data_IF_288238820456
#
_entry.id   IF_288238820456
#
_cell.length_a   1.000
_cell.length_b   1.000
_cell.length_c   1.000
_cell.angle_alpha   90.00
_cell.angle_beta   90.00
_cell.angle_gamma   90.00
#
_symmetry.space_group_name_H-M   'P 1'
#
loop_
_entity.id
_entity.type
_entity.pdbx_description
1 polymer ?
#
# COMPACT_ATOMS: atom_id res chain seq x y z
N UNK A 1 -15.42 -1.37 11.72
CA UNK A 1 -14.37 -2.12 10.62
C UNK A 1 -15.23 -2.96 9.85
N UNK A 2 -15.64 -2.29 8.43
CA UNK A 2 -16.41 -2.88 7.41
C UNK A 2 -15.43 -4.65 7.34
N UNK A 3 -16.36 -5.85 7.70
CA UNK A 3 -15.77 -6.70 7.82
C UNK A 3 -16.59 -7.30 6.08
N UNK A 4 -15.41 -7.61 5.28
CA UNK A 4 -15.67 -8.32 3.97
C UNK A 4 -16.81 -9.09 3.87
N UNK A 5 -17.03 -9.47 4.55
CA UNK A 5 -18.11 -10.73 4.61
C UNK A 5 -19.41 -10.09 4.79
N UNK A 6 -19.71 -9.02 5.49
CA UNK A 6 -21.03 -8.46 5.38
C UNK A 6 -21.07 -7.80 4.32
N UNK A 7 -20.51 -7.25 3.00
CA UNK A 7 -20.71 -7.07 2.39
C UNK A 7 -21.40 -7.84 1.56
N UNK A 8 -22.19 -7.11 0.17
CA UNK A 8 -23.20 -7.98 -0.61
C UNK A 8 -22.13 -8.72 -1.77
N UNK A 9 -22.11 -9.58 -2.62
CA UNK A 9 -21.74 -10.04 -3.73
C UNK A 9 -21.22 -8.75 -4.80
N UNK A 10 -22.04 -8.07 -4.73
CA UNK A 10 -22.08 -7.02 -5.91
C UNK A 10 -21.22 -5.70 -5.58
N UNK A 11 -21.32 -5.47 -3.81
CA UNK A 11 -20.50 -4.34 -2.74
C UNK A 11 -19.06 -4.97 -2.90
N UNK A 12 -18.45 -6.10 -3.17
CA UNK A 12 -18.13 -6.44 -2.58
C UNK A 12 -16.72 -6.56 -4.11
N UNK A 13 -17.35 -6.87 -5.46
CA UNK A 13 -16.88 -6.76 -6.66
C UNK A 13 -16.43 -5.02 -7.22
N UNK A 14 -17.46 -4.23 -6.56
CA UNK A 14 -17.77 -2.98 -6.97
C UNK A 14 -16.03 -1.81 -6.33
N UNK A 15 -15.99 -2.62 -4.97
CA UNK A 15 -14.87 -2.29 -4.43
C UNK A 15 -13.52 -2.74 -5.25
N UNK A 16 -13.36 -4.41 -5.69
CA UNK A 16 -12.23 -4.44 -5.65
C UNK A 16 -11.98 -3.71 -7.27
N UNK A 17 -12.85 -3.22 -7.59
CA UNK A 17 -13.36 -3.09 -9.40
C UNK A 17 -12.10 -1.76 -9.06
N UNK A 18 -12.83 -0.79 -7.64
CA UNK A 18 -12.37 0.55 -7.56
C UNK A 18 -10.40 0.56 -7.19
N UNK A 19 -9.98 -0.46 -6.48
CA UNK A 19 -8.98 -0.77 -6.41
C UNK A 19 -8.02 -1.17 -7.45
N UNK A 20 -8.75 -2.15 -8.28
CA UNK A 20 -8.11 -2.29 -9.02
C UNK A 20 -7.77 -1.17 -10.18
N UNK A 21 -8.52 -0.56 -10.25
CA UNK A 21 -8.23 0.52 -11.22
C UNK A 21 -7.28 1.61 -10.28
N UNK A 22 -7.36 1.96 -8.82
CA UNK A 22 -6.53 2.63 -8.18
C UNK A 22 -5.38 2.02 -8.68
N UNK A 23 -4.85 0.75 -8.02
CA UNK A 23 -3.74 0.37 -8.77
C UNK A 23 -2.78 0.34 -9.64
N UNK A 24 -3.78 0.58 -11.14
CA UNK A 24 -3.49 0.29 -12.22
C UNK A 24 -3.13 -1.24 -12.50
N UNK A 25 -4.02 -1.91 -12.12
CA UNK A 25 -4.00 -3.51 -12.27
C UNK A 25 -5.12 -4.10 -13.20
N UNK A 26 -4.66 -4.93 -14.22
CA UNK A 26 -5.41 -5.41 -14.99
C UNK A 26 -6.45 -6.43 -14.12
N UNK A 27 -8.01 -6.46 -13.93
CA UNK A 27 -9.09 -7.82 -13.68
C UNK A 27 -8.80 -8.79 -14.14
N UNK A 28 -7.86 -9.06 -14.97
CA UNK A 28 -7.52 -10.62 -15.35
C UNK A 28 -6.42 -11.13 -14.23
N UNK A 29 -5.82 -10.52 -14.00
CA UNK A 29 -4.80 -10.45 -12.93
C UNK A 29 -5.17 -11.51 -11.62
N UNK A 30 -6.75 -11.16 -11.11
CA UNK A 30 -7.60 -11.77 -10.16
C UNK A 30 -7.52 -13.12 -10.32
N UNK A 31 -7.27 -13.95 -12.14
CA UNK A 31 -7.94 -15.43 -11.70
C UNK A 31 -6.13 -15.74 -11.86
N UNK A 32 -4.98 -15.26 -12.37
CA UNK A 32 -3.54 -15.30 -12.06
C UNK A 32 -3.00 -16.14 -10.94
N UNK A 33 -2.91 -17.56 -10.52
CA UNK A 33 -1.95 -17.94 -9.42
C UNK A 33 -0.93 -16.77 -8.77
N UNK A 34 -0.73 -16.30 -7.91
CA UNK A 34 -0.30 -15.16 -7.16
C UNK A 34 1.55 -15.70 -7.65
N UNK A 35 2.03 -17.02 -7.94
CA UNK A 35 3.23 -17.35 -8.16
C UNK A 35 3.75 -16.82 -9.85
N UNK A 36 2.97 -16.54 -10.76
CA UNK A 36 2.87 -16.21 -11.81
C UNK A 36 3.26 -14.63 -12.14
N UNK A 37 2.44 -13.86 -10.79
CA UNK A 37 2.62 -12.12 -11.30
C UNK A 37 4.26 -11.66 -10.67
N UNK A 38 4.27 -10.74 -11.26
CA UNK A 38 5.50 -10.37 -11.17
C UNK A 38 5.62 -9.20 -9.65
N UNK A 39 6.97 -9.29 -8.89
CA UNK A 39 7.10 -8.81 -7.82
C UNK A 39 6.30 -7.48 -7.31
N UNK A 40 6.39 -6.58 -8.35
CA UNK A 40 5.48 -5.11 -7.85
C UNK A 40 4.32 -5.61 -8.26
N UNK A 41 3.44 -6.86 -9.15
CA UNK A 41 2.15 -6.84 -8.92
C UNK A 41 1.57 -7.51 -8.06
N UNK A 42 2.61 -8.72 -7.37
CA UNK A 42 1.90 -9.04 -6.12
C UNK A 42 2.35 -8.42 -4.54
N UNK A 43 3.20 -7.34 -4.80
CA UNK A 43 3.22 -6.39 -4.03
C UNK A 43 1.62 -5.23 -3.92
N UNK A 44 1.52 -4.99 -4.87
CA UNK A 44 0.06 -4.10 -5.84
C UNK A 44 -1.18 -4.94 -4.90
N UNK A 45 -1.01 -6.23 -5.54
CA UNK A 45 -2.28 -6.90 -4.97
C UNK A 45 -2.66 -7.13 -3.37
N UNK A 46 -1.53 -7.40 -2.55
CA UNK A 46 -1.13 -7.18 -1.28
C UNK A 46 -1.50 -6.18 -0.52
N UNK A 47 -1.69 -4.82 -1.75
CA UNK A 47 -1.87 -3.61 -1.10
C UNK A 47 -3.92 -3.74 -1.39
N UNK A 48 -3.81 -3.64 -2.65
CA UNK A 48 -5.26 -4.06 -3.02
C UNK A 48 -6.29 -4.82 -1.88
N UNK A 49 -5.70 -6.12 -1.43
CA UNK A 49 -6.07 -6.88 -0.37
C UNK A 49 -6.07 -6.21 0.90
N UNK A 50 -4.74 -5.59 1.48
CA UNK A 50 -4.89 -4.85 2.62
C UNK A 50 -6.07 -3.47 2.32
N UNK A 51 -6.00 -2.63 1.75
CA UNK A 51 -6.78 -1.70 1.39
C UNK A 51 -8.69 -2.15 1.15
N UNK A 52 -8.95 -3.37 0.98
CA UNK A 52 -10.20 -3.53 0.43
C UNK A 52 -11.27 -3.66 1.80
N UNK A 53 -10.88 -3.54 2.85
CA UNK A 53 -10.93 -3.73 4.31
C UNK A 53 -11.48 -2.15 4.28
N UNK A 54 -10.67 -1.12 3.83
CA UNK A 54 -10.78 0.34 3.89
C UNK A 54 -10.45 0.62 5.72
N UNK A 55 -9.17 -0.16 6.20
CA UNK A 55 -8.23 0.56 7.24
C UNK A 55 -8.22 2.07 7.65
N UNK A 56 -8.54 2.06 8.96
CA UNK A 56 -8.65 3.04 9.33
C UNK A 56 -6.59 3.90 9.47
N UNK A 57 -6.28 2.57 9.66
CA UNK A 57 -4.65 2.59 9.59
C UNK A 57 -3.72 1.29 9.06
N UNK A 58 -3.06 1.17 8.52
CA UNK A 58 -2.35 0.57 7.29
C UNK A 58 -1.12 0.57 7.66
N UNK A 59 -0.05 -0.42 7.85
CA UNK A 59 1.26 -0.98 8.50
C UNK A 59 1.75 -1.42 6.99
N UNK A 60 2.92 -0.80 6.63
CA UNK A 60 3.39 -0.78 5.55
C UNK A 60 5.09 -1.18 6.06
N UNK A 61 4.95 -2.62 6.15
CA UNK A 61 6.29 -3.08 6.00
C UNK A 61 6.90 -3.49 5.25
N UNK A 62 7.88 -2.57 4.99
CA UNK A 62 9.57 -2.51 3.30
C UNK A 62 8.78 -3.21 2.30
N UNK A 63 7.57 -2.83 2.14
CA UNK A 63 6.84 -3.05 0.87
C UNK A 63 7.56 -2.79 -0.35
N UNK A 64 8.39 -1.87 -0.86
CA UNK A 64 9.43 -1.51 -1.44
C UNK A 64 10.57 -1.95 -1.62
N UNK A 65 10.94 -3.16 -0.37
CA UNK A 65 12.09 -3.83 -1.21
C UNK A 65 12.02 -4.76 -1.94
N UNK A 66 13.22 -4.93 -2.19
CA UNK A 66 13.51 -5.49 -3.56
C UNK A 66 12.73 -5.33 -4.84
N UNK A 67 11.91 -4.17 -5.29
CA UNK A 67 11.34 -4.03 -6.51
C UNK A 67 12.70 -2.86 -6.96
N UNK A 68 12.11 -3.23 -8.73
CA UNK A 68 12.98 -2.10 -9.44
C UNK A 68 12.33 -0.70 -9.15
N UNK A 69 13.23 0.10 -9.87
CA UNK A 69 12.52 1.71 -9.68
C UNK A 69 10.95 1.80 -9.85
N UNK A 70 11.36 1.18 -11.15
CA UNK A 70 9.87 1.54 -11.84
C UNK A 70 8.26 1.06 -10.98
N UNK A 71 8.89 -0.26 -10.52
CA UNK A 71 8.14 -0.86 -9.55
C UNK A 71 7.84 -0.41 -8.24
N UNK A 72 8.68 -0.18 -7.72
CA UNK A 72 8.67 0.75 -6.65
C UNK A 72 7.98 2.27 -6.87
N UNK A 73 8.22 3.25 -7.91
CA UNK A 73 7.62 4.37 -7.96
C UNK A 73 5.34 4.02 -8.10
N UNK A 74 5.15 2.76 -8.85
CA UNK A 74 4.21 2.40 -8.52
C UNK A 74 3.71 2.10 -8.31
N UNK A 75 4.17 1.92 -6.67
CA UNK A 75 3.35 1.21 -5.77
C UNK A 75 3.30 2.38 -4.49
N UNK A 76 4.43 3.36 -5.10
CA UNK A 76 4.45 4.26 -4.24
C UNK A 76 3.40 5.07 -4.59
N UNK A 77 3.21 6.08 -5.84
CA UNK A 77 1.76 6.35 -6.32
C UNK A 77 0.70 5.58 -6.02
N UNK A 78 0.29 4.65 -5.87
CA UNK A 78 -0.84 4.27 -5.18
C UNK A 78 -0.46 4.04 -4.08
N UNK A 79 -0.17 4.29 -3.16
CA UNK A 79 -0.22 4.59 -2.17
C UNK A 79 -0.68 6.40 -1.46
N UNK A 80 0.50 7.18 -2.40
CA UNK A 80 0.10 8.58 -2.26
C UNK A 80 -1.65 9.05 -2.64
N UNK A 81 -1.99 7.82 -3.94
CA UNK A 81 -3.49 8.11 -4.09
C UNK A 81 -4.44 7.66 -3.40
N UNK A 82 -4.09 6.50 -2.76
CA UNK A 82 -5.48 5.44 -1.91
C UNK A 82 -5.30 6.78 -0.65
N UNK A 83 -4.06 7.72 0.14
CA UNK A 83 -4.20 8.53 1.03
C UNK A 83 -5.16 9.72 1.01
N UNK A 84 -4.98 10.24 -0.32
CA UNK A 84 -6.08 11.48 -1.26
C UNK A 84 -7.18 11.06 -0.70
N UNK A 85 -7.21 9.56 -1.45
CA UNK A 85 -8.85 9.46 -2.00
C UNK A 85 -9.57 8.75 -0.11
N UNK A 86 -8.99 8.56 0.59
CA UNK A 86 -9.51 7.36 1.77
C UNK A 86 -8.76 8.31 3.18
N UNK A 87 -9.43 8.14 3.98
CA UNK A 87 -8.87 8.12 5.38
C UNK A 87 -8.43 7.37 5.89
N UNK A 88 -7.46 7.34 5.32
CA UNK A 88 -5.83 6.20 6.24
C UNK A 88 -5.01 6.87 6.71
N UNK A 89 -4.39 6.30 7.56
CA UNK A 89 -3.24 6.88 8.37
C UNK A 89 -2.05 5.71 8.13
N UNK A 90 -1.54 6.17 7.50
CA UNK A 90 0.40 5.45 7.33
C UNK A 90 1.32 4.70 8.04
N UNK A 91 2.00 3.46 8.72
CA UNK A 91 2.86 3.77 9.49
C UNK A 91 3.52 2.90 8.33
N UNK A 92 4.88 3.42 7.62
CA UNK A 92 5.57 3.04 7.12
C UNK A 92 6.80 2.62 7.30
N UNK A 93 7.23 1.16 7.17
CA UNK A 93 8.77 0.89 7.79
C UNK A 93 9.57 0.30 6.81
N UNK A 94 10.66 1.68 6.74
CA UNK A 94 11.34 1.34 5.25
C UNK A 94 12.82 1.71 5.95
N UNK A 95 13.89 0.89 5.31
CA UNK A 95 15.50 1.59 5.49
C UNK A 95 15.87 2.21 3.99
N UNK A 96 15.04 3.14 3.06
CA UNK A 96 15.19 3.83 1.97
C UNK A 96 14.48 5.26 2.31
N UNK A 97 15.45 6.47 2.81
CA UNK A 97 15.12 7.50 2.83
C UNK A 97 14.46 8.54 1.84
N UNK A 98 14.50 7.82 0.43
CA UNK A 98 13.87 8.53 -0.05
C UNK A 98 12.80 8.47 -0.61
N UNK A 99 12.06 7.21 -0.79
CA UNK A 99 10.43 7.12 -0.19
C UNK A 99 9.99 7.10 0.93
N UNK A 100 10.89 7.17 2.27
CA UNK A 100 10.16 7.99 3.67
C UNK A 100 9.87 9.34 3.10
N UNK A 101 10.91 10.14 2.86
CA UNK A 101 10.77 11.25 2.65
C UNK A 101 9.74 12.16 1.54
N UNK A 102 9.55 11.09 0.46
CA UNK A 102 8.13 11.33 -0.30
C UNK A 102 7.19 10.78 0.15
N UNK A 103 6.74 10.09 0.99
CA UNK A 103 5.66 9.64 1.48
C UNK A 103 5.05 9.65 3.02
N UNK A 104 5.56 10.38 3.90
CA UNK A 104 5.46 10.58 4.82
C UNK A 104 5.58 12.08 5.30
N UNK A 105 4.86 11.99 6.20
CA UNK A 105 4.32 13.70 6.84
C UNK A 105 5.97 13.59 8.05
N UNK A 106 5.98 12.83 8.85
CA UNK A 106 6.86 12.49 9.87
C UNK A 106 7.72 11.42 9.94
N UNK A 107 9.22 11.46 10.03
CA UNK A 107 10.16 10.29 9.60
C UNK A 107 10.69 10.29 11.42
N UNK A 108 10.21 8.85 11.92
CA UNK A 108 11.24 8.75 13.30
C UNK A 108 12.41 7.54 12.65
N UNK A 109 13.30 7.98 12.88
CA UNK A 109 14.62 7.33 13.23
C UNK A 109 14.94 6.17 14.23
N UNK A 110 15.09 5.24 13.91
CA UNK A 110 15.65 3.95 14.67
C UNK A 110 16.74 3.28 14.77
N UNK A 111 17.22 3.06 16.00
CA UNK A 111 18.94 2.29 16.20
C UNK A 111 18.29 1.82 17.33
N UNK A 112 18.89 0.39 17.33
CA UNK A 112 18.92 -0.61 18.36
C UNK A 112 17.40 -0.59 19.25
N UNK A 113 16.36 -0.70 18.37
CA UNK A 113 15.74 -0.31 19.65
C UNK A 113 14.25 0.57 19.64
N UNK A 114 15.59 1.72 19.84
CA UNK A 114 14.92 3.15 20.25
C UNK A 114 14.70 3.92 19.44
N UNK A 115 13.89 5.20 19.14
CA UNK A 115 13.71 6.04 18.19
C UNK A 115 14.87 7.11 18.62
N UNK A 116 15.88 7.70 18.14
CA UNK A 116 17.11 8.41 18.27
C UNK A 116 16.37 9.91 17.18
N UNK A 117 15.67 9.25 16.87
CA UNK A 117 15.30 11.00 15.94
C UNK A 117 13.99 11.32 15.66
N UNK A 118 13.55 12.72 15.54
CA UNK A 118 12.15 12.89 14.85
C UNK A 118 12.59 13.64 13.99
N UNK A 119 11.76 13.62 12.80
CA UNK A 119 11.31 15.07 11.64
C UNK A 119 10.73 15.13 11.10
N UNK A 120 9.86 16.39 10.98
CA UNK A 120 8.65 16.56 10.74
C UNK A 120 9.03 17.30 9.28
N UNK A 121 8.36 16.62 8.22
CA UNK A 121 8.16 17.71 7.01
C UNK A 121 7.21 18.87 6.84
N UNK A 122 8.15 19.79 6.59
CA UNK A 122 7.49 21.13 6.74
C UNK A 122 7.49 21.16 5.07
#
# INVERSE_FOLDING_TARGET
>A
MVNLTSLSKRQRRERIGELMELTHMEERLLDVPARQLSGGEQRRLSLVRAMSIRPKYLILDEVLSGLDLISADAVMRVLEQYHREFDCAFLLITHDMDSAYRLSDTILTMQAGQIVRVGIKQ
#
